data_IF_913298612709
#
_entry.id   IF_913298612709
#
_cell.length_a   1.000
_cell.length_b   1.000
_cell.length_c   1.000
_cell.angle_alpha   90.00
_cell.angle_beta   90.00
_cell.angle_gamma   90.00
#
_symmetry.space_group_name_H-M   'P 1'
#
loop_
_entity.id
_entity.type
_entity.pdbx_description
1 polymer ?
#
# COMPACT_ATOMS: atom_id res chain seq x y z
N UNK A 1 9.84 51.65 -9.20
CA UNK A 1 9.42 52.25 -8.78
C UNK A 1 10.00 52.42 -7.26
N UNK A 2 11.14 52.77 -6.78
CA UNK A 2 12.18 53.30 -5.52
C UNK A 2 11.69 52.38 -4.37
N UNK A 3 11.69 51.50 -3.79
CA UNK A 3 11.18 51.05 -2.42
C UNK A 3 12.18 51.04 -1.39
N UNK A 4 12.16 52.47 -1.15
CA UNK A 4 13.16 52.95 0.09
C UNK A 4 12.43 52.26 1.35
N UNK A 5 13.65 51.51 2.11
CA UNK A 5 13.29 51.00 3.48
C UNK A 5 12.70 52.04 4.75
N UNK A 6 11.93 51.48 5.07
CA UNK A 6 11.48 52.04 6.29
C UNK A 6 11.88 53.14 7.06
N UNK A 7 12.73 52.63 7.85
CA UNK A 7 13.73 53.52 8.33
C UNK A 7 14.48 54.53 7.36
N UNK A 8 14.89 54.43 6.28
CA UNK A 8 15.34 55.77 5.27
C UNK A 8 14.32 56.93 5.57
N UNK A 9 13.03 56.55 5.35
CA UNK A 9 11.97 57.30 5.19
C UNK A 9 11.84 57.98 6.60
N UNK A 10 12.02 57.26 8.13
CA UNK A 10 11.85 57.35 9.05
C UNK A 10 12.81 58.42 9.76
N UNK A 11 14.22 58.85 8.75
CA UNK A 11 15.15 59.71 9.17
C UNK A 11 14.53 60.86 8.42
N UNK A 12 14.40 60.62 7.30
CA UNK A 12 13.83 61.94 6.45
C UNK A 12 12.99 62.82 6.60
N UNK A 13 11.91 62.07 7.27
CA UNK A 13 11.03 62.49 8.03
C UNK A 13 11.26 63.34 8.98
N UNK A 14 11.76 63.40 10.20
CA UNK A 14 12.55 63.48 11.42
C UNK A 14 13.36 64.60 11.26
N UNK A 15 13.81 65.17 10.22
CA UNK A 15 15.16 66.09 9.12
C UNK A 15 14.09 67.04 8.88
N UNK A 16 12.81 66.99 8.00
CA UNK A 16 11.61 67.57 7.59
C UNK A 16 11.32 68.14 8.77
N UNK A 17 10.39 67.63 9.90
CA UNK A 17 9.69 68.06 11.14
C UNK A 17 10.84 68.72 11.77
N UNK A 18 12.41 68.59 12.07
CA UNK A 18 12.98 69.70 12.78
C UNK A 18 13.51 70.79 11.79
N UNK A 19 13.63 70.85 10.80
CA UNK A 19 13.69 72.33 9.93
C UNK A 19 12.45 72.92 9.54
N UNK A 20 11.46 72.18 9.94
CA UNK A 20 9.95 72.59 9.49
C UNK A 20 9.53 73.17 11.08
N UNK A 21 10.09 72.77 12.23
CA UNK A 21 10.03 73.42 13.53
C UNK A 21 10.80 74.70 13.55
N UNK A 22 11.66 74.84 13.51
CA UNK A 22 12.88 76.21 13.66
C UNK A 22 12.10 76.84 13.00
N UNK A 23 11.45 76.32 11.12
CA UNK A 23 11.19 77.83 10.62
C UNK A 23 9.80 78.31 10.51
N UNK A 24 8.97 77.43 10.90
CA UNK A 24 7.41 77.76 11.78
C UNK A 24 7.41 77.19 12.77
N UNK A 25 6.79 78.34 13.72
CA UNK A 25 6.61 78.32 15.00
C UNK A 25 5.13 77.53 14.99
N UNK A 26 4.85 76.29 15.19
CA UNK A 26 3.58 75.91 15.86
C UNK A 26 2.84 75.09 14.28
N UNK A 27 3.87 74.73 13.29
CA UNK A 27 3.72 74.09 13.09
C UNK A 27 3.61 72.13 13.27
N UNK A 28 2.31 71.40 12.70
CA UNK A 28 2.46 70.13 13.12
C UNK A 28 3.17 69.05 12.24
N UNK A 29 3.94 68.01 13.09
CA UNK A 29 4.84 67.50 12.53
C UNK A 29 4.23 66.08 11.87
N UNK A 30 4.91 66.26 10.69
CA UNK A 30 4.02 65.36 9.79
C UNK A 30 4.57 63.45 10.09
N UNK A 31 3.92 62.81 10.60
CA UNK A 31 3.97 61.69 10.69
C UNK A 31 4.04 60.51 9.54
N UNK A 32 4.81 59.47 9.48
CA UNK A 32 5.00 58.93 8.28
C UNK A 32 3.78 57.63 8.67
N UNK A 33 3.04 57.74 7.36
CA UNK A 33 2.13 56.53 7.20
C UNK A 33 2.40 55.20 8.06
N UNK A 34 2.03 54.61 9.15
CA UNK A 34 1.83 53.52 9.76
C UNK A 34 1.10 53.03 10.21
N UNK A 35 0.55 51.69 9.92
CA UNK A 35 -0.50 51.45 10.69
C UNK A 35 -0.72 51.02 11.71
N UNK A 36 -1.03 51.37 13.32
CA UNK A 36 -1.39 51.67 14.39
C UNK A 36 -0.91 50.02 14.86
N UNK A 37 0.03 50.09 15.26
CA UNK A 37 1.13 49.06 16.03
C UNK A 37 1.18 49.62 17.11
N UNK A 38 -0.21 49.54 18.05
CA UNK A 38 -0.19 49.42 19.76
C UNK A 38 1.09 49.24 20.28
N UNK A 39 2.51 50.01 20.41
CA UNK A 39 3.40 49.25 21.17
C UNK A 39 3.14 50.55 22.57
N UNK A 40 2.89 50.27 23.70
CA UNK A 40 3.13 50.61 24.60
C UNK A 40 4.30 51.25 25.02
N UNK A 41 4.65 52.40 24.72
CA UNK A 41 6.05 53.49 25.07
C UNK A 41 5.84 53.26 26.49
N UNK A 42 6.85 52.78 26.97
CA UNK A 42 7.36 52.87 28.53
C UNK A 42 7.50 53.94 28.63
N UNK A 43 6.81 54.33 29.52
CA UNK A 43 7.56 55.73 29.75
C UNK A 43 8.48 56.32 31.05
N UNK A 44 9.58 55.21 30.92
CA UNK A 44 10.20 55.43 32.46
C UNK A 44 11.53 56.03 32.00
N UNK A 45 11.80 56.74 32.98
CA UNK A 45 13.23 57.49 32.82
C UNK A 45 14.47 56.46 32.56
N UNK A 46 15.32 56.97 31.87
CA UNK A 46 16.52 56.30 31.20
C UNK A 46 16.98 55.12 32.73
N UNK A 47 17.15 55.51 33.74
CA UNK A 47 17.74 54.72 34.58
C UNK A 47 16.69 53.91 35.37
N UNK A 48 15.00 53.80 35.11
CA UNK A 48 14.60 52.60 35.23
C UNK A 48 14.54 51.48 34.20
N UNK A 49 14.93 51.95 32.79
CA UNK A 49 14.92 51.50 31.78
C UNK A 49 16.02 50.47 32.43
N UNK A 50 17.39 51.22 32.31
CA UNK A 50 18.36 50.47 32.44
C UNK A 50 18.35 49.32 34.16
N UNK A 51 17.67 49.63 35.27
CA UNK A 51 17.60 48.62 36.02
C UNK A 51 17.01 47.56 35.40
N UNK A 52 15.79 47.94 35.02
CA UNK A 52 15.07 46.15 34.43
C UNK A 52 15.49 45.65 33.51
N UNK A 53 16.90 46.24 32.40
CA UNK A 53 17.67 45.81 31.57
C UNK A 53 18.93 44.73 32.68
N UNK A 54 18.72 45.37 33.48
CA UNK A 54 20.26 44.65 34.38
C UNK A 54 19.40 43.79 35.10
N UNK A 55 18.62 43.86 35.54
CA UNK A 55 17.50 42.67 35.89
C UNK A 55 16.98 41.28 35.09
N UNK A 56 17.06 41.78 33.71
CA UNK A 56 17.06 40.93 33.02
C UNK A 56 18.36 40.28 32.05
N UNK A 57 19.00 40.89 32.60
CA UNK A 57 20.66 40.37 32.41
C UNK A 57 20.93 39.43 33.51
N UNK A 58 20.94 39.36 34.90
CA UNK A 58 20.38 39.28 35.47
C UNK A 58 19.88 37.42 35.86
N UNK A 59 18.57 38.00 35.28
CA UNK A 59 17.81 36.43 34.67
C UNK A 59 18.24 35.74 33.75
N UNK A 60 18.98 35.99 32.88
CA UNK A 60 19.58 35.70 31.44
C UNK A 60 20.50 35.08 31.69
N UNK A 61 21.68 35.15 32.75
CA UNK A 61 22.65 34.63 33.14
C UNK A 61 22.77 33.27 33.98
N UNK A 62 21.15 33.68 34.87
CA UNK A 62 20.63 32.53 35.71
C UNK A 62 19.92 31.41 35.02
N UNK A 63 19.78 31.78 33.57
CA UNK A 63 19.56 30.20 32.18
C UNK A 63 20.65 29.50 31.87
N UNK A 64 20.21 28.47 31.87
CA UNK A 64 21.05 27.42 31.43
C UNK A 64 21.23 27.45 29.88
N UNK A 65 22.18 28.21 29.41
CA UNK A 65 22.56 28.70 28.31
C UNK A 65 22.96 27.29 27.44
N UNK A 66 23.50 26.65 27.73
CA UNK A 66 23.89 24.92 27.33
C UNK A 66 23.02 23.89 26.75
N UNK A 67 21.48 24.29 27.59
CA UNK A 67 20.31 23.45 27.55
C UNK A 67 19.81 24.20 26.04
N UNK A 68 19.53 25.74 26.28
CA UNK A 68 18.97 26.55 25.55
C UNK A 68 19.19 25.87 23.74
N UNK A 69 21.31 25.87 23.89
CA UNK A 69 22.06 26.01 22.50
C UNK A 69 21.54 24.57 22.02
N UNK A 70 21.74 23.72 23.34
CA UNK A 70 20.96 22.11 22.37
C UNK A 70 19.86 22.03 21.80
N UNK A 71 19.08 22.38 22.51
CA UNK A 71 17.07 22.36 22.07
C UNK A 71 17.31 23.48 20.46
N UNK A 72 17.98 24.57 20.62
CA UNK A 72 18.26 25.07 18.81
C UNK A 72 18.62 24.62 18.13
N UNK A 73 19.76 23.60 18.71
CA UNK A 73 20.57 22.98 17.55
C UNK A 73 19.67 21.29 17.31
N UNK A 74 18.94 21.26 17.78
CA UNK A 74 18.04 20.45 17.66
C UNK A 74 16.94 20.73 16.68
N UNK A 75 15.90 21.91 16.82
CA UNK A 75 15.52 22.31 16.09
C UNK A 75 15.62 22.29 14.85
N UNK A 76 16.99 23.17 14.72
CA UNK A 76 17.49 23.71 13.34
C UNK A 76 18.16 22.19 13.08
N UNK A 77 18.74 21.36 13.20
CA UNK A 77 18.26 19.95 12.65
C UNK A 77 17.27 19.31 12.26
N UNK A 78 16.26 19.72 12.96
CA UNK A 78 14.88 18.54 12.81
C UNK A 78 14.19 19.52 11.08
N UNK A 79 14.12 20.77 11.36
CA UNK A 79 13.89 21.54 10.25
C UNK A 79 15.13 21.62 9.07
N UNK A 80 16.20 21.50 8.96
CA UNK A 80 16.77 21.10 7.72
C UNK A 80 16.66 19.41 7.46
N UNK A 81 16.24 18.41 8.57
CA UNK A 81 15.59 16.98 7.93
C UNK A 81 14.21 17.43 7.32
N UNK A 82 13.13 18.28 7.68
CA UNK A 82 11.73 18.43 7.35
C UNK A 82 11.91 19.27 5.65
N UNK A 83 12.86 20.40 5.66
CA UNK A 83 12.85 20.78 4.39
C UNK A 83 13.83 19.51 3.24
N UNK A 84 14.78 19.16 3.69
CA UNK A 84 15.53 17.98 3.01
C UNK A 84 14.36 16.70 2.02
N UNK A 85 13.04 16.65 3.30
CA UNK A 85 12.39 15.45 2.93
C UNK A 85 11.06 16.34 1.65
N UNK A 86 10.93 17.66 2.48
CA UNK A 86 10.28 18.37 0.80
C UNK A 86 11.01 18.26 0.03
N UNK A 87 11.94 18.92 -0.44
CA UNK A 87 12.47 19.08 -1.60
C UNK A 87 12.67 17.44 -2.27
N UNK A 88 12.66 16.25 -1.34
CA UNK A 88 12.79 15.14 -1.75
C UNK A 88 11.41 14.62 -2.77
N UNK A 89 10.36 15.08 -2.08
CA UNK A 89 9.08 15.49 -2.46
C UNK A 89 8.72 15.89 -3.77
N UNK A 90 9.04 17.37 -3.69
CA UNK A 90 8.84 17.92 -4.82
C UNK A 90 9.79 17.32 -6.25
N UNK A 91 11.15 17.00 -5.60
CA UNK A 91 12.14 16.21 -6.71
C UNK A 91 11.00 14.84 -7.35
N UNK A 92 10.94 14.10 -6.59
CA UNK A 92 9.38 12.99 -7.26
C UNK A 92 8.65 13.23 -7.74
N UNK A 93 8.15 14.58 -6.96
CA UNK A 93 6.58 14.77 -8.15
C UNK A 93 7.17 15.14 -9.74
N UNK A 94 8.36 16.51 -9.70
CA UNK A 94 8.60 16.86 -11.12
C UNK A 94 9.38 15.74 -11.61
N UNK A 95 9.80 14.60 -11.31
CA UNK A 95 10.35 13.08 -11.94
C UNK A 95 9.07 12.65 -12.13
N UNK A 96 7.79 12.46 -11.55
CA UNK A 96 6.54 11.66 -11.72
C UNK A 96 6.09 12.56 -13.32
N UNK A 97 5.72 13.89 -13.03
CA UNK A 97 5.35 14.73 -14.33
C UNK A 97 6.20 14.36 -15.36
N UNK A 98 7.48 14.83 -15.53
CA UNK A 98 8.26 14.07 -16.40
C UNK A 98 7.52 13.18 -17.38
N UNK A 99 7.86 11.58 -16.39
CA UNK A 99 7.73 10.72 -17.09
C UNK A 99 6.29 10.17 -17.67
N UNK A 100 5.16 11.02 -16.91
CA UNK A 100 3.72 11.00 -17.34
C UNK A 100 3.61 12.24 -18.77
N UNK A 101 4.17 12.72 -18.84
CA UNK A 101 4.74 13.21 -20.23
C UNK A 101 5.06 12.52 -21.54
N UNK A 102 6.36 12.26 -20.79
CA UNK A 102 7.29 11.41 -21.97
C UNK A 102 6.24 9.71 -22.31
N UNK A 103 5.56 8.81 -21.26
CA UNK A 103 4.44 8.21 -21.53
C UNK A 103 3.48 8.86 -22.46
N UNK A 104 2.63 9.68 -22.02
CA UNK A 104 1.51 10.14 -22.59
C UNK A 104 1.89 10.36 -24.60
N UNK A 105 3.57 11.11 -24.44
CA UNK A 105 4.09 10.91 -25.78
C UNK A 105 4.56 10.48 -26.76
N UNK A 106 4.62 8.81 -25.65
CA UNK A 106 5.49 7.83 -26.14
C UNK A 106 7.44 7.97 -26.13
N UNK A 107 7.97 8.84 -25.55
CA UNK A 107 8.99 9.04 -25.90
C UNK A 107 10.05 8.69 -24.45
N UNK A 108 9.56 7.95 -24.24
CA UNK A 108 10.25 6.92 -23.14
C UNK A 108 11.35 6.52 -23.15
N UNK A 109 12.56 6.77 -22.57
CA UNK A 109 13.94 6.96 -22.80
C UNK A 109 14.42 5.33 -21.80
N UNK A 110 14.93 4.61 -22.35
CA UNK A 110 15.16 3.40 -21.99
C UNK A 110 15.87 3.53 -20.42
N UNK A 111 16.35 4.25 -20.10
CA UNK A 111 16.52 4.48 -18.51
C UNK A 111 15.54 4.73 -17.42
N UNK A 112 14.43 5.08 -18.01
CA UNK A 112 12.84 5.44 -17.43
C UNK A 112 11.94 4.31 -17.67
N UNK A 113 12.18 3.52 -18.71
CA UNK A 113 11.82 2.39 -18.91
C UNK A 113 12.20 1.35 -18.15
N UNK A 114 13.24 1.01 -17.90
CA UNK A 114 14.21 0.30 -16.76
C UNK A 114 13.62 0.66 -15.19
N UNK A 115 13.39 1.78 -15.06
CA UNK A 115 12.68 2.38 -13.72
C UNK A 115 11.37 1.86 -13.45
N UNK A 116 10.68 2.26 -14.36
CA UNK A 116 9.30 1.91 -14.37
C UNK A 116 9.10 0.87 -14.06
N UNK A 117 9.77 -0.42 -14.81
CA UNK A 117 9.77 -2.00 -14.93
C UNK A 117 9.92 -2.24 -13.02
N UNK A 118 11.30 -1.50 -12.93
CA UNK A 118 11.53 -2.20 -11.41
C UNK A 118 11.02 -1.21 -10.04
N UNK A 119 9.73 -0.52 -10.75
CA UNK A 119 8.54 0.51 -9.97
C UNK A 119 7.35 -0.55 -9.90
N UNK A 120 7.22 -1.06 -11.19
CA UNK A 120 6.17 -2.17 -11.54
C UNK A 120 5.84 -3.35 -10.63
N UNK A 121 7.51 -3.96 -10.80
CA UNK A 121 7.77 -5.31 -9.74
C UNK A 121 8.08 -4.85 -8.12
N UNK A 122 8.36 -4.07 -8.26
CA UNK A 122 8.07 -3.73 -6.71
C UNK A 122 6.90 -3.64 -6.37
N UNK A 123 5.78 -2.70 -7.53
CA UNK A 123 4.36 -2.29 -6.90
C UNK A 123 3.75 -4.28 -6.67
N UNK A 124 4.21 -5.14 -7.49
CA UNK A 124 3.47 -5.83 -7.78
C UNK A 124 3.57 -6.97 -6.56
N UNK A 125 5.25 -7.11 -6.18
CA UNK A 125 5.41 -7.67 -4.70
C UNK A 125 5.12 -7.20 -3.72
N UNK A 126 4.47 -5.93 -3.79
CA UNK A 126 3.90 -4.81 -2.55
C UNK A 126 2.39 -5.55 -2.47
N UNK A 127 1.86 -5.66 -3.50
CA UNK A 127 0.31 -6.37 -3.50
C UNK A 127 0.00 -7.56 -3.42
N UNK A 128 0.84 -8.31 -4.09
CA UNK A 128 1.45 -9.75 -3.65
C UNK A 128 1.22 -10.21 -2.09
N UNK A 129 2.11 -9.59 -1.45
CA UNK A 129 2.34 -9.41 -0.26
C UNK A 129 1.38 -9.63 0.90
N UNK A 130 0.12 -9.06 0.16
CA UNK A 130 -1.44 -9.26 1.11
C UNK A 130 -1.83 -10.31 0.59
N UNK A 131 -1.89 -11.51 -0.57
CA UNK A 131 -2.41 -12.78 -1.16
C UNK A 131 -1.75 -13.73 -0.73
N UNK A 132 -2.84 -14.84 -0.38
CA UNK A 132 -1.82 -15.93 0.31
C UNK A 132 -0.96 -16.87 -0.46
N UNK A 133 -0.19 -17.32 0.42
CA UNK A 133 0.71 -18.14 -0.39
C UNK A 133 0.25 -19.17 -1.01
N UNK A 134 1.11 -19.91 -1.90
CA UNK A 134 0.83 -20.59 -2.94
C UNK A 134 0.12 -22.11 -2.39
N UNK A 135 0.38 -22.50 -1.04
CA UNK A 135 -0.18 -23.76 -0.76
C UNK A 135 -1.39 -23.05 0.23
N UNK A 136 -1.52 -22.09 0.76
CA UNK A 136 -3.11 -21.98 1.36
C UNK A 136 -3.63 -20.85 0.15
N UNK A 137 -3.12 -20.87 -0.72
CA UNK A 137 -4.29 -20.40 -1.84
C UNK A 137 -4.39 -21.65 -2.18
N UNK A 138 -4.21 -22.69 -2.60
CA UNK A 138 -4.34 -24.37 -2.90
C UNK A 138 -5.48 -24.80 -2.02
N UNK A 139 -5.32 -24.60 -0.86
CA UNK A 139 -6.26 -25.21 0.04
C UNK A 139 -7.74 -24.59 0.53
N UNK A 140 -7.43 -23.17 0.09
CA UNK A 140 -8.70 -22.16 0.40
C UNK A 140 -9.01 -22.16 -1.11
N UNK A 141 -8.99 -22.47 -2.14
CA UNK A 141 -9.43 -22.72 -3.56
C UNK A 141 -10.16 -24.04 -3.39
N UNK A 142 -9.56 -25.00 -2.61
CA UNK A 142 -10.49 -26.52 -2.60
C UNK A 142 -11.60 -26.61 -1.75
N UNK A 143 -11.15 -26.00 -0.54
CA UNK A 143 -12.47 -25.39 0.47
C UNK A 143 -13.33 -24.77 -0.20
N UNK A 144 -13.29 -23.56 -0.78
CA UNK A 144 -14.13 -22.80 -1.89
C UNK A 144 -14.94 -23.24 -2.80
N UNK A 145 -14.27 -24.65 -3.42
CA UNK A 145 -15.10 -25.27 -4.44
C UNK A 145 -15.77 -26.39 -3.82
N UNK A 146 -15.42 -26.87 -2.56
CA UNK A 146 -16.43 -27.58 -1.98
C UNK A 146 -17.43 -27.14 -1.27
N UNK A 147 -17.21 -26.09 -0.60
CA UNK A 147 -18.59 -25.34 -0.33
C UNK A 147 -19.13 -25.01 -1.43
N UNK A 148 -18.56 -24.52 -2.68
CA UNK A 148 -19.70 -24.24 -3.60
C UNK A 148 -20.24 -25.60 -4.75
N UNK A 149 -19.96 -26.63 -4.49
CA UNK A 149 -20.31 -27.75 -4.71
C UNK A 149 -21.26 -28.34 -3.77
N UNK A 150 -21.25 -27.72 -2.78
CA UNK A 150 -22.27 -28.33 -1.62
C UNK A 150 -23.57 -27.98 -1.43
N UNK A 151 -22.88 -26.35 -1.71
CA UNK A 151 -24.48 -25.16 -1.44
C UNK A 151 -25.58 -25.88 -1.81
N UNK A 152 -26.80 -25.83 -1.64
CA UNK A 152 -28.10 -26.85 -1.99
C UNK A 152 -28.52 -26.30 -3.01
N UNK A 153 -28.33 -24.97 -3.72
CA UNK A 153 -29.09 -24.69 -4.87
C UNK A 153 -28.48 -25.33 -5.95
N UNK A 154 -27.08 -25.30 -5.72
CA UNK A 154 -26.34 -25.56 -7.00
C UNK A 154 -25.91 -27.80 -6.92
N UNK A 155 -26.27 -27.86 -5.82
CA UNK A 155 -26.57 -29.85 -5.28
C UNK A 155 -27.74 -29.46 -6.24
N UNK A 156 -29.30 -29.14 -6.21
CA UNK A 156 -30.19 -29.11 -6.68
C UNK A 156 -30.26 -28.82 -8.24
N UNK A 157 -29.69 -27.84 -8.72
CA UNK A 157 -29.48 -27.58 -9.81
C UNK A 157 -28.52 -28.91 -10.75
N UNK A 158 -27.32 -29.18 -10.42
CA UNK A 158 -26.95 -30.38 -10.80
C UNK A 158 -27.90 -31.62 -10.88
N UNK A 159 -28.50 -31.95 -10.30
CA UNK A 159 -29.13 -33.11 -9.74
C UNK A 159 -30.54 -33.05 -10.81
N UNK A 160 -31.30 -31.55 -10.93
CA UNK A 160 -32.34 -32.02 -11.75
C UNK A 160 -31.70 -31.69 -13.28
N UNK A 161 -30.34 -31.19 -13.93
CA UNK A 161 -29.71 -31.27 -14.95
C UNK A 161 -29.34 -32.82 -15.11
N UNK A 162 -28.98 -33.25 -14.65
CA UNK A 162 -28.74 -35.10 -14.78
C UNK A 162 -30.33 -35.75 -15.13
N UNK A 163 -30.32 -35.36 -14.12
CA UNK A 163 -32.21 -35.97 -14.29
C UNK A 163 -32.73 -35.73 -15.91
N UNK A 164 -32.42 -34.45 -16.13
CA UNK A 164 -33.09 -34.04 -17.79
C UNK A 164 -32.23 -34.74 -19.01
N UNK A 165 -30.68 -34.95 -18.83
CA UNK A 165 -30.26 -35.30 -19.23
C UNK A 165 -30.24 -37.06 -19.32
N UNK A 166 -30.79 -37.87 -18.42
CA UNK A 166 -31.48 -39.00 -18.53
C UNK A 166 -32.55 -38.96 -19.56
N UNK A 167 -33.18 -38.25 -18.71
CA UNK A 167 -34.86 -38.55 -19.86
C UNK A 167 -34.30 -37.97 -21.23
N UNK A 168 -33.21 -37.80 -21.88
CA UNK A 168 -33.08 -37.81 -23.18
C UNK A 168 -32.40 -38.48 -24.12
N UNK A 169 -31.44 -39.23 -22.58
CA UNK A 169 -30.60 -40.27 -23.28
C UNK A 169 -31.91 -41.56 -23.55
N UNK A 170 -31.47 -41.67 -25.15
CA UNK A 170 -32.21 -43.08 -25.44
C UNK A 170 -32.04 -44.47 -24.98
N UNK A 171 -32.53 -45.34 -24.36
CA UNK A 171 -32.17 -46.24 -23.33
C UNK A 171 -31.52 -47.57 -24.45
N UNK A 172 -30.52 -47.16 -25.24
CA UNK A 172 -29.74 -48.38 -26.00
C UNK A 172 -28.73 -48.43 -24.77
N UNK A 173 -28.74 -49.77 -24.61
CA UNK A 173 -28.13 -50.53 -24.16
C UNK A 173 -27.83 -50.78 -22.48
N UNK A 174 -28.15 -52.02 -21.73
CA UNK A 174 -27.55 -52.55 -20.21
C UNK A 174 -26.16 -52.62 -20.99
N UNK A 175 -25.35 -52.28 -20.52
CA UNK A 175 -24.15 -52.06 -20.31
C UNK A 175 -23.61 -53.10 -19.64
N UNK A 176 -22.81 -54.63 -19.73
CA UNK A 176 -21.89 -55.23 -19.73
C UNK A 176 -21.33 -55.28 -18.81
N UNK A 177 -20.96 -54.27 -17.66
CA UNK A 177 -20.41 -53.64 -16.45
C UNK A 177 -20.76 -54.38 -14.56
N UNK A 178 -21.81 -55.64 -15.35
CA UNK A 178 -22.23 -56.27 -13.82
C UNK A 178 -21.32 -57.37 -13.33
N UNK A 179 -19.91 -57.29 -14.64
CA UNK A 179 -19.18 -58.50 -14.20
C UNK A 179 -18.03 -58.32 -13.02
N UNK A 180 -18.91 -57.17 -11.48
CA UNK A 180 -18.11 -57.51 -10.92
C UNK A 180 -19.36 -57.74 -9.49
N UNK A 181 -19.58 -59.35 -9.38
CA UNK A 181 -20.43 -59.64 -8.69
C UNK A 181 -20.35 -59.34 -7.48
N UNK A 182 -20.82 -57.99 -7.05
CA UNK A 182 -21.46 -57.55 -5.99
C UNK A 182 -22.43 -57.94 -5.46
N UNK A 183 -22.86 -58.69 -5.16
CA UNK A 183 -23.74 -59.52 -4.39
C UNK A 183 -24.35 -58.56 -3.00
N UNK A 184 -24.94 -57.18 -2.62
CA UNK A 184 -25.03 -56.70 -1.61
C UNK A 184 -25.41 -57.55 -0.31
N UNK A 185 -26.66 -58.87 -0.19
CA UNK A 185 -26.58 -59.80 0.54
C UNK A 185 -25.46 -60.52 1.56
N UNK A 186 -24.34 -60.67 0.07
CA UNK A 186 -23.15 -61.39 1.13
C UNK A 186 -21.76 -60.77 0.95
N UNK A 187 -21.57 -59.68 1.38
CA UNK A 187 -20.40 -58.63 1.64
C UNK A 187 -19.07 -59.36 1.81
N UNK A 188 -18.75 -60.72 1.87
CA UNK A 188 -17.54 -61.26 1.83
C UNK A 188 -17.77 -62.54 0.44
N UNK A 189 -18.37 -62.09 -0.51
CA UNK A 189 -18.58 -63.09 -1.94
C UNK A 189 -16.95 -62.41 -2.81
N UNK A 190 -16.97 -61.33 -2.62
CA UNK A 190 -15.63 -60.31 -3.61
C UNK A 190 -14.26 -60.87 -3.25
N UNK A 191 -13.68 -61.11 -2.15
CA UNK A 191 -12.38 -61.41 -1.41
C UNK A 191 -11.96 -62.53 -1.70
N UNK A 192 -12.85 -63.64 -2.12
CA UNK A 192 -12.69 -65.14 -1.94
C UNK A 192 -13.06 -65.36 -3.15
N UNK A 193 -13.42 -65.10 -3.75
CA UNK A 193 -13.97 -65.24 -5.65
C UNK A 193 -12.37 -65.29 -6.30
N UNK A 194 -11.98 -66.48 -6.87
CA UNK A 194 -10.76 -66.50 -7.26
C UNK A 194 -10.44 -65.49 -8.65
N UNK A 195 -9.96 -64.75 -9.45
CA UNK A 195 -9.91 -64.62 -10.79
C UNK A 195 -9.80 -65.36 -11.72
N UNK A 196 -11.05 -65.84 -12.39
CA UNK A 196 -10.66 -67.05 -13.24
C UNK A 196 -10.52 -66.30 -14.62
N UNK A 197 -9.67 -66.28 -15.61
CA UNK A 197 -9.21 -66.12 -16.81
C UNK A 197 -10.12 -66.24 -17.82
N UNK A 198 -9.79 -66.03 -19.01
CA UNK A 198 -10.87 -66.61 -20.26
C UNK A 198 -10.35 -68.10 -20.61
N UNK A 199 -8.94 -68.25 -20.42
CA UNK A 199 -8.41 -69.13 -20.92
C UNK A 199 -8.48 -70.15 -19.97
N UNK A 200 -9.08 -69.99 -19.02
CA UNK A 200 -9.14 -71.38 -17.66
C UNK A 200 -10.25 -72.33 -17.55
N UNK A 201 -11.60 -71.83 -18.76
CA UNK A 201 -12.90 -72.14 -19.10
C UNK A 201 -11.87 -73.01 -20.42
N UNK A 202 -11.44 -73.10 -21.14
CA UNK A 202 -11.42 -73.89 -22.23
C UNK A 202 -10.34 -75.20 -22.40
N UNK A 203 -10.08 -75.54 -21.38
CA UNK A 203 -8.79 -76.85 -21.17
C UNK A 203 -10.18 -77.86 -20.44
N UNK A 204 -10.99 -78.92 -21.24
CA UNK A 204 -12.01 -80.42 -20.97
C UNK A 204 -10.39 -81.33 -20.61
N UNK A 205 -10.19 -81.70 -18.96
CA UNK A 205 -9.20 -82.31 -18.33
C UNK A 205 -9.86 -84.21 -18.87
N UNK A 206 -9.09 -84.58 -19.75
CA UNK A 206 -9.60 -85.86 -19.99
C UNK A 206 -8.24 -86.76 -19.41
N UNK A 207 -8.19 -87.03 -17.82
CA UNK A 207 -7.62 -88.05 -17.62
C UNK A 207 -7.02 -89.28 -18.28
N UNK A 208 -6.17 -89.65 -18.61
CA UNK A 208 -5.33 -90.74 -19.30
C UNK A 208 -5.91 -92.03 -18.69
N UNK A 209 -6.66 -93.12 -18.99
CA UNK A 209 -6.30 -94.37 -18.27
C UNK A 209 -5.38 -95.66 -19.37
N UNK A 210 -4.63 -96.17 -19.16
CA UNK A 210 -4.01 -96.97 -20.07
C UNK A 210 -4.38 -98.33 -19.83
N UNK A 211 -4.69 -98.83 -20.95
CA UNK A 211 -5.37 -100.08 -21.22
C UNK A 211 -5.18 -100.71 -22.51
N UNK A 212 -4.06 -101.29 -22.50
CA UNK A 212 -3.38 -102.31 -23.09
C UNK A 212 -3.74 -103.07 -24.66
N UNK A 213 -2.81 -103.20 -25.48
CA UNK A 213 -2.71 -103.51 -26.75
C UNK A 213 -3.52 -105.34 -26.58
N UNK A 214 -3.92 -105.15 -28.00
CA UNK A 214 -4.07 -106.58 -28.75
C UNK A 214 -4.54 -106.39 -30.16
N UNK A 215 -3.12 -106.44 -31.44
CA UNK A 215 -2.62 -107.07 -32.58
C UNK A 215 -1.91 -106.41 -32.92
#
# INVERSE_FOLDING_TARGET
>A
MSTYSNASELHATSAVNSILSKILPGNKEIKPSKKDNNTKRSKGSGAQLIDHNLKKMVAVQKKDIHKIKKKEKINKKHLLKKNLSENKKLEKNAKLQVLQKHKNNGTLTDIEKKYLDKLTQKSIRNAKSWDLDEDEKEESLELQEYILKNDSNNKNRVRKNKRRQKVKQFKEEIKENDNIVSDHRYAGLTPGLAPVGLSDEEESSSEEEPGNDDW
#
